data_IF_288940240444
#
_entry.id   IF_288940240444
#
_cell.length_a   1.000
_cell.length_b   1.000
_cell.length_c   1.000
_cell.angle_alpha   90.00
_cell.angle_beta   90.00
_cell.angle_gamma   90.00
#
_symmetry.space_group_name_H-M   'P 1'
#
loop_
_entity.id
_entity.type
_entity.pdbx_description
1 polymer ?
#
# COMPACT_ATOMS: atom_id res chain seq x y z
N UNK A 1 -46.91 -16.97 19.83
CA UNK A 1 -45.71 -18.50 20.02
C UNK A 1 -44.20 -17.21 19.63
N UNK A 2 -43.41 -17.06 20.35
CA UNK A 2 -42.69 -15.80 20.19
C UNK A 2 -42.27 -15.54 19.23
N UNK A 3 -42.21 -13.63 18.96
CA UNK A 3 -41.61 -12.90 17.80
C UNK A 3 -40.64 -12.88 18.18
N UNK A 4 -39.87 -13.04 17.44
CA UNK A 4 -38.27 -12.65 17.54
C UNK A 4 -37.52 -11.71 16.90
N UNK A 5 -37.56 -10.61 18.47
CA UNK A 5 -37.35 -9.43 18.41
C UNK A 5 -35.65 -9.44 17.29
N UNK A 6 -36.01 -8.65 16.46
CA UNK A 6 -34.92 -8.20 15.61
C UNK A 6 -34.20 -7.22 16.49
N UNK A 7 -33.11 -7.13 16.61
CA UNK A 7 -32.50 -5.78 17.36
C UNK A 7 -32.73 -5.00 16.37
N UNK A 8 -33.16 -3.49 16.50
CA UNK A 8 -33.43 -2.56 15.54
C UNK A 8 -32.12 -1.68 15.82
N UNK A 9 -31.21 -2.33 16.01
CA UNK A 9 -29.87 -1.31 16.11
C UNK A 9 -29.05 -1.53 14.55
N UNK A 10 -28.71 -0.70 13.72
CA UNK A 10 -27.76 -0.84 12.72
C UNK A 10 -26.88 -0.61 13.51
N UNK A 11 -25.70 -1.62 12.48
CA UNK A 11 -24.12 -2.01 13.19
C UNK A 11 -23.39 -0.35 12.71
N UNK A 12 -22.57 -0.02 13.41
CA UNK A 12 -21.73 1.39 13.36
C UNK A 12 -20.30 1.42 13.94
N UNK A 13 -19.49 1.80 12.81
CA UNK A 13 -18.24 1.99 13.52
C UNK A 13 -17.84 3.27 14.03
N UNK A 14 -17.25 2.82 15.42
CA UNK A 14 -17.14 3.84 16.24
C UNK A 14 -16.13 4.29 16.45
N UNK A 15 -15.24 3.57 16.30
CA UNK A 15 -13.64 4.15 15.72
C UNK A 15 -12.45 3.56 14.83
N UNK A 16 -11.82 3.77 14.28
CA UNK A 16 -10.69 3.55 13.36
C UNK A 16 -9.58 3.91 13.48
N UNK A 17 -8.64 3.15 14.15
CA UNK A 17 -7.01 3.29 14.77
C UNK A 17 -6.26 2.88 13.46
N UNK A 18 -5.39 3.39 13.41
CA UNK A 18 -4.02 3.32 12.63
C UNK A 18 -2.75 3.72 13.14
N UNK A 19 -1.33 3.04 12.43
CA UNK A 19 -0.06 2.87 12.69
C UNK A 19 0.65 2.45 11.87
N UNK A 20 1.84 3.54 11.41
CA UNK A 20 2.60 3.35 10.67
C UNK A 20 4.03 3.50 11.41
N UNK A 21 5.38 2.91 10.63
CA UNK A 21 6.56 3.03 11.37
C UNK A 21 6.72 4.35 10.96
N UNK A 22 7.44 4.80 11.49
CA UNK A 22 8.55 6.65 11.49
C UNK A 22 9.05 6.16 10.00
N UNK A 23 9.52 5.35 9.61
CA UNK A 23 10.48 5.09 8.41
C UNK A 23 9.66 5.14 7.09
N UNK A 24 10.09 5.94 6.43
CA UNK A 24 8.99 6.22 4.54
C UNK A 24 10.17 6.45 3.70
N UNK A 25 10.02 5.70 2.29
CA UNK A 25 10.65 6.10 1.48
C UNK A 25 9.43 5.89 0.71
N UNK A 26 9.62 7.09 -0.25
CA UNK A 26 8.71 7.63 -1.32
C UNK A 26 9.11 6.65 -2.88
N UNK A 27 7.79 5.99 -3.48
CA UNK A 27 7.94 5.16 -4.17
C UNK A 27 8.58 5.23 -5.49
N UNK A 28 8.71 6.52 -5.61
CA UNK A 28 9.80 7.31 -6.89
C UNK A 28 10.99 6.95 -6.87
N UNK A 29 11.79 6.72 -5.65
CA UNK A 29 12.99 6.82 -5.01
C UNK A 29 12.90 5.24 -4.66
N UNK A 30 12.55 4.51 -4.19
CA UNK A 30 12.51 3.10 -3.90
C UNK A 30 12.89 1.86 -4.80
N UNK A 31 13.45 2.02 -6.13
CA UNK A 31 13.97 1.28 -6.84
C UNK A 31 15.50 2.01 -6.70
N UNK A 32 15.68 3.06 -6.72
CA UNK A 32 17.20 3.25 -6.37
C UNK A 32 17.50 2.96 -5.15
N UNK A 33 17.02 3.49 -4.25
CA UNK A 33 16.88 2.55 -2.96
C UNK A 33 17.62 1.30 -2.63
N UNK A 34 16.32 0.25 -3.09
CA UNK A 34 16.26 -1.04 -3.15
C UNK A 34 17.41 -1.59 -4.05
N UNK A 35 18.00 -1.20 -4.79
CA UNK A 35 18.74 -1.36 -5.96
C UNK A 35 20.25 -1.42 -5.68
N UNK A 36 20.40 -0.36 -4.98
CA UNK A 36 21.59 0.50 -3.82
C UNK A 36 22.11 -0.56 -3.15
N UNK A 37 21.24 -0.79 -2.24
CA UNK A 37 21.32 -1.73 -0.65
C UNK A 37 21.39 -3.00 -0.91
N UNK A 38 21.21 -3.48 -2.14
CA UNK A 38 21.40 -5.41 -2.68
C UNK A 38 22.31 -5.82 -3.90
N UNK A 39 22.97 -4.17 -4.05
CA UNK A 39 24.30 -4.07 -4.03
C UNK A 39 24.03 -4.67 -5.93
N UNK A 40 22.61 -4.79 -6.31
CA UNK A 40 22.06 -5.15 -7.89
C UNK A 40 21.76 -3.84 -8.86
N UNK A 41 22.58 -2.44 -8.67
CA UNK A 41 22.70 -1.66 -9.51
C UNK A 41 23.07 -2.12 -11.17
N UNK A 42 23.75 -3.13 -11.20
CA UNK A 42 24.20 -3.57 -12.77
C UNK A 42 22.97 -4.37 -13.46
N UNK A 43 21.78 -4.92 -12.87
CA UNK A 43 20.65 -5.43 -13.12
C UNK A 43 19.92 -4.28 -13.85
N UNK A 44 20.28 -3.42 -14.97
CA UNK A 44 19.73 -2.07 -15.95
C UNK A 44 17.96 -3.11 -16.39
N UNK A 45 17.97 -3.75 -16.79
CA UNK A 45 16.83 -4.80 -17.13
C UNK A 45 15.94 -4.78 -16.23
N UNK A 46 15.89 -5.65 -15.00
CA UNK A 46 15.51 -5.48 -13.92
C UNK A 46 14.88 -4.30 -13.14
N UNK A 47 15.96 -3.39 -13.06
CA UNK A 47 15.65 -1.82 -12.79
C UNK A 47 14.38 -1.06 -13.07
N UNK A 48 14.44 -1.55 -14.81
CA UNK A 48 13.82 -1.13 -15.90
C UNK A 48 12.38 -1.52 -15.62
N UNK A 49 12.27 -2.93 -15.03
CA UNK A 49 11.02 -3.57 -15.39
C UNK A 49 10.67 -3.06 -13.58
N UNK A 50 11.44 -2.99 -12.95
CA UNK A 50 10.70 -1.85 -11.20
C UNK A 50 10.05 -1.04 -11.79
N UNK A 51 10.55 0.17 -12.25
CA UNK A 51 10.70 1.59 -12.78
C UNK A 51 8.82 1.08 -13.51
N UNK A 52 8.82 0.58 -14.14
CA UNK A 52 7.14 -0.19 -15.14
C UNK A 52 6.11 -0.13 -14.12
N UNK A 53 6.89 -1.44 -13.10
CA UNK A 53 5.76 -1.58 -12.18
C UNK A 53 5.26 -0.21 -11.11
N UNK A 54 6.33 0.40 -10.91
CA UNK A 54 6.11 1.83 -9.99
C UNK A 54 4.92 2.58 -10.98
N UNK A 55 5.42 3.09 -12.02
CA UNK A 55 4.23 3.58 -12.86
C UNK A 55 3.04 3.18 -13.29
N UNK A 56 2.73 2.03 -13.13
CA UNK A 56 1.27 1.69 -13.04
C UNK A 56 1.09 1.21 -11.87
N UNK A 57 1.72 1.76 -10.73
CA UNK A 57 1.15 1.46 -9.43
C UNK A 57 1.06 3.12 -9.04
N UNK A 58 0.74 3.66 -9.56
CA UNK A 58 0.36 5.32 -9.24
C UNK A 58 -1.04 5.35 -9.37
N UNK A 59 -2.08 5.57 -8.62
CA UNK A 59 -3.00 5.60 -8.94
C UNK A 59 -2.90 6.98 -10.00
N UNK A 60 -3.86 6.39 -10.76
CA UNK A 60 -4.65 7.49 -12.20
C UNK A 60 -4.66 9.03 -11.31
N UNK A 61 -3.84 9.78 -11.82
CA UNK A 61 -4.22 11.00 -11.13
C UNK A 61 -5.85 11.46 -11.94
N UNK A 62 -6.43 11.62 -10.97
CA UNK A 62 -7.97 12.21 -11.08
C UNK A 62 -7.89 14.16 -11.89
#
# INVERSE_FOLDING_TARGET
MGSVARSSSVAAILAIGTANPPNIILQSEYPDFYFRITKSDHMLDLKQKFDRIYKATQPMKM
#
